data_IF_241310980536
#
_entry.id   IF_241310980536
#
_cell.length_a   1.000
_cell.length_b   1.000
_cell.length_c   1.000
_cell.angle_alpha   90.00
_cell.angle_beta   90.00
_cell.angle_gamma   90.00
#
_symmetry.space_group_name_H-M   'P 1'
#
loop_
_entity.id
_entity.type
_entity.pdbx_description
1 polymer ?
#
# COMPACT_ATOMS: atom_id res chain seq x y z
N UNK A 1 -12.72 -0.81 -29.24
CA UNK A 1 -11.95 0.04 -29.16
C UNK A 1 -12.11 1.14 -27.89
N UNK A 2 -12.68 1.55 -27.37
CA UNK A 2 -13.08 2.51 -26.52
C UNK A 2 -12.75 2.24 -25.13
N UNK A 3 -13.30 1.15 -24.38
CA UNK A 3 -12.83 0.82 -23.18
C UNK A 3 -11.67 0.77 -22.46
N UNK A 4 -10.63 0.37 -23.92
CA UNK A 4 -9.40 -0.13 -23.46
C UNK A 4 -8.24 1.42 -23.12
N UNK A 5 -8.83 2.26 -23.81
CA UNK A 5 -8.26 3.71 -23.46
C UNK A 5 -8.40 4.36 -22.57
N UNK A 6 -9.76 4.13 -22.17
CA UNK A 6 -10.03 4.54 -20.66
C UNK A 6 -9.73 3.99 -19.35
N UNK A 7 -8.93 2.80 -19.20
CA UNK A 7 -8.56 1.71 -18.14
C UNK A 7 -7.04 2.59 -18.22
N UNK A 8 -5.97 2.74 -19.02
CA UNK A 8 -4.85 2.82 -19.19
C UNK A 8 -4.91 4.91 -18.97
N UNK A 9 -5.62 5.45 -19.11
CA UNK A 9 -5.91 6.76 -19.06
C UNK A 9 -5.89 6.97 -17.76
N UNK A 10 -6.84 6.34 -17.42
CA UNK A 10 -7.53 6.45 -15.90
C UNK A 10 -6.15 6.36 -14.90
N UNK A 11 -5.89 5.05 -14.69
CA UNK A 11 -4.37 4.76 -13.73
C UNK A 11 -3.71 5.94 -13.94
N UNK A 12 -3.35 6.40 -15.07
CA UNK A 12 -2.05 7.58 -15.45
C UNK A 12 -2.47 8.81 -15.06
N UNK A 13 -3.72 8.83 -14.95
CA UNK A 13 -4.37 10.17 -14.59
C UNK A 13 -4.61 10.48 -12.76
N UNK A 14 -4.69 9.41 -12.48
CA UNK A 14 -4.75 9.34 -10.97
C UNK A 14 -3.56 9.03 -10.83
N UNK A 15 -2.49 8.73 -11.15
CA UNK A 15 -0.75 9.30 -10.75
C UNK A 15 -0.32 10.69 -11.78
N UNK A 16 -1.04 11.70 -11.86
CA UNK A 16 -0.83 12.99 -12.23
C UNK A 16 -1.59 13.62 -11.27
N UNK A 17 -0.62 13.51 -9.76
CA UNK A 17 -1.25 14.25 -8.82
C UNK A 17 -0.03 15.69 -9.27
N UNK A 18 -0.41 16.73 -9.59
CA UNK A 18 -0.14 18.04 -9.83
C UNK A 18 1.08 18.73 -8.69
N UNK A 19 2.40 18.28 -8.84
CA UNK A 19 3.63 18.78 -7.93
C UNK A 19 3.53 20.48 -8.41
N UNK A 20 2.59 20.86 -7.96
CA UNK A 20 2.90 22.73 -8.09
C UNK A 20 3.61 23.27 -6.75
N UNK A 21 4.71 23.09 -7.09
CA UNK A 21 6.27 23.91 -6.41
C UNK A 21 6.57 25.14 -6.24
N UNK A 22 5.44 26.11 -6.76
CA UNK A 22 5.22 27.66 -6.45
C UNK A 22 4.93 28.44 -5.23
N UNK A 23 4.04 27.58 -4.88
CA UNK A 23 3.20 28.14 -3.61
C UNK A 23 3.01 27.33 -3.10
N UNK A 24 3.24 26.56 -1.95
CA UNK A 24 3.15 26.11 -0.94
C UNK A 24 2.32 26.53 0.13
N UNK A 25 1.10 25.78 0.30
CA UNK A 25 0.13 26.30 1.11
C UNK A 25 0.64 26.47 2.20
N UNK A 26 0.47 27.61 3.51
CA UNK A 26 1.48 27.79 4.84
C UNK A 26 1.00 26.67 5.72
N UNK A 27 -0.04 26.01 5.61
CA UNK A 27 -0.66 24.59 6.25
C UNK A 27 0.63 23.11 6.58
N UNK A 28 1.16 23.30 5.09
CA UNK A 28 2.12 22.29 5.12
C UNK A 28 3.77 22.50 6.15
N UNK A 29 4.30 24.21 5.76
CA UNK A 29 5.01 24.43 6.78
C UNK A 29 4.89 24.29 8.09
N UNK A 30 3.84 25.08 8.57
CA UNK A 30 3.09 24.79 10.07
C UNK A 30 3.30 23.57 10.51
N UNK A 31 3.25 22.39 9.62
CA UNK A 31 2.77 20.81 9.79
C UNK A 31 4.14 20.38 10.10
N UNK A 32 5.24 20.50 9.18
CA UNK A 32 6.80 20.33 8.71
C UNK A 32 7.24 20.26 9.96
N UNK A 33 7.29 22.14 10.85
CA UNK A 33 7.85 22.92 11.84
C UNK A 33 7.14 22.40 12.91
N UNK A 34 6.22 22.23 13.20
CA UNK A 34 5.51 21.44 14.36
C UNK A 34 6.00 19.89 14.23
N UNK A 35 6.43 18.96 13.58
CA UNK A 35 6.29 17.91 13.89
C UNK A 35 8.48 17.75 13.40
N UNK A 36 8.98 18.71 13.02
CA UNK A 36 10.53 18.42 13.07
C UNK A 36 11.17 19.08 13.75
N UNK A 37 10.47 20.61 14.50
CA UNK A 37 10.93 21.45 15.12
C UNK A 37 11.79 22.87 14.00
N UNK A 38 12.12 22.05 12.57
CA UNK A 38 12.44 23.44 11.95
C UNK A 38 12.15 24.02 11.43
N UNK A 39 12.47 25.49 11.27
CA UNK A 39 11.88 26.56 10.73
C UNK A 39 11.89 26.67 8.75
N UNK A 40 11.90 25.60 8.34
CA UNK A 40 11.41 25.57 7.03
C UNK A 40 11.04 26.85 6.05
N UNK A 41 12.47 26.80 5.04
CA UNK A 41 12.44 28.17 4.23
C UNK A 41 11.82 27.45 2.98
N UNK A 42 11.71 28.10 1.74
CA UNK A 42 10.71 27.79 0.16
C UNK A 42 12.26 26.83 -0.52
N UNK A 43 13.44 27.32 0.06
CA UNK A 43 14.47 26.73 -0.72
C UNK A 43 14.39 25.37 0.10
N UNK A 44 14.24 24.97 1.39
CA UNK A 44 14.30 23.95 2.04
C UNK A 44 13.34 22.91 1.20
N UNK A 45 11.75 23.34 1.37
CA UNK A 45 10.55 22.72 0.99
C UNK A 45 10.95 22.43 -0.90
N UNK A 46 11.34 23.41 -1.37
CA UNK A 46 11.92 23.13 -3.24
C UNK A 46 12.45 21.83 -3.13
N UNK A 47 13.80 21.77 -2.34
CA UNK A 47 14.53 20.27 -2.37
C UNK A 47 14.21 18.99 -1.63
N UNK A 48 12.89 19.30 -0.78
CA UNK A 48 12.11 17.93 -0.42
C UNK A 48 11.36 17.68 -1.31
N UNK A 49 10.75 18.77 -2.37
CA UNK A 49 9.87 18.80 -3.28
C UNK A 49 10.66 18.19 -4.46
N UNK A 50 11.93 17.98 -4.93
CA UNK A 50 12.61 17.56 -5.94
C UNK A 50 12.92 16.12 -5.29
N UNK A 51 13.10 16.32 -4.40
CA UNK A 51 13.29 14.36 -3.98
C UNK A 51 12.02 14.08 -3.80
N UNK A 52 10.88 14.48 -3.92
CA UNK A 52 9.67 13.89 -3.57
C UNK A 52 9.57 13.36 -4.97
N UNK A 53 9.74 14.28 -5.52
CA UNK A 53 9.43 14.21 -7.51
C UNK A 53 10.26 13.10 -7.68
N UNK A 54 11.21 12.97 -7.30
CA UNK A 54 12.45 11.62 -8.37
C UNK A 54 11.68 10.23 -7.89
N UNK A 55 11.16 10.31 -6.10
CA UNK A 55 10.59 9.37 -5.65
C UNK A 55 9.49 8.68 -6.02
N UNK A 56 8.45 10.26 -6.88
CA UNK A 56 7.33 9.42 -7.20
C UNK A 56 6.83 9.09 -8.93
N UNK A 57 8.46 9.80 -9.48
CA UNK A 57 8.48 9.03 -10.85
C UNK A 57 9.00 7.57 -10.50
N UNK A 58 10.43 7.29 -10.22
CA UNK A 58 10.45 6.14 -9.52
C UNK A 58 9.68 5.43 -9.28
N UNK A 59 8.15 5.44 -8.27
CA UNK A 59 7.00 5.10 -8.31
C UNK A 59 6.19 3.96 -9.82
N UNK A 60 5.91 5.69 -10.27
CA UNK A 60 5.60 5.65 -11.76
C UNK A 60 5.87 4.56 -12.96
N UNK A 61 7.40 4.49 -12.77
CA UNK A 61 8.19 3.74 -13.70
C UNK A 61 8.11 2.49 -13.12
N UNK A 62 7.63 2.25 -12.46
CA UNK A 62 7.10 0.75 -12.00
C UNK A 62 6.24 -0.01 -12.87
N UNK A 63 5.39 1.07 -12.71
CA UNK A 63 3.72 0.61 -13.65
C UNK A 63 4.34 0.99 -15.52
N UNK A 64 4.92 1.92 -15.86
CA UNK A 64 5.14 2.47 -17.19
C UNK A 64 5.81 1.34 -17.64
N UNK A 65 6.48 0.90 -16.81
CA UNK A 65 7.53 -0.54 -17.87
C UNK A 65 6.53 -2.16 -18.11
N UNK A 66 5.38 -1.83 -17.24
CA UNK A 66 4.21 -3.15 -17.56
C UNK A 66 2.95 -2.36 -18.24
N UNK A 67 2.73 -1.41 -18.35
CA UNK A 67 1.72 -0.88 -19.05
C UNK A 67 0.90 -1.30 -20.35
N UNK A 68 1.21 -2.30 -21.01
CA UNK A 68 1.57 -3.03 -22.40
C UNK A 68 0.77 -4.18 -21.49
N UNK A 69 1.18 -4.72 -20.50
CA UNK A 69 0.49 -6.43 -20.26
C UNK A 69 -0.62 -6.11 -19.33
N UNK A 70 -1.56 -6.66 -20.01
CA UNK A 70 -3.02 -6.62 -19.44
C UNK A 70 -3.36 -7.01 -18.80
N UNK A 71 -2.31 -8.80 -18.08
CA UNK A 71 -2.33 -9.23 -16.95
C UNK A 71 -2.59 -8.40 -15.69
N UNK A 72 -0.82 -7.84 -16.32
CA UNK A 72 -0.55 -6.57 -15.18
C UNK A 72 -1.13 -5.38 -14.77
N UNK A 73 -2.13 -5.23 -15.58
CA UNK A 73 -3.10 -3.89 -15.92
C UNK A 73 -4.35 -4.38 -15.17
N UNK A 74 -5.13 -5.63 -15.13
CA UNK A 74 -5.62 -6.17 -13.99
C UNK A 74 -5.66 -6.29 -13.08
N UNK A 75 -4.42 -6.25 -12.57
CA UNK A 75 -3.51 -6.71 -11.50
C UNK A 75 -3.62 -5.36 -10.28
N UNK A 76 -3.05 -4.48 -11.29
CA UNK A 76 -3.03 -3.05 -10.36
C UNK A 76 -4.41 -2.38 -10.87
N UNK A 77 -5.62 -2.73 -11.34
CA UNK A 77 -6.94 -2.37 -11.15
C UNK A 77 -7.49 -2.33 -10.12
N UNK A 78 -6.98 -4.12 -9.32
CA UNK A 78 -7.74 -4.07 -7.59
C UNK A 78 -6.70 -3.36 -6.42
N UNK A 79 -6.04 -2.65 -6.27
CA UNK A 79 -4.84 -1.95 -5.99
C UNK A 79 -6.02 -0.47 -5.98
N UNK A 80 -6.48 -0.01 -7.27
CA UNK A 80 -6.97 1.40 -7.54
C UNK A 80 -8.70 1.20 -6.85
N UNK A 81 -8.87 -0.24 -7.23
CA UNK A 81 -10.27 -0.36 -6.28
C UNK A 81 -10.38 0.08 -4.70
N UNK A 82 -9.04 -0.36 -4.39
CA UNK A 82 -9.15 -0.21 -2.95
C UNK A 82 -9.27 1.01 -2.58
N UNK A 83 -7.83 1.64 -3.23
CA UNK A 83 -7.68 3.39 -3.16
C UNK A 83 -8.60 4.02 -2.97
N UNK A 84 -9.98 3.85 -4.62
CA UNK A 84 -11.42 4.37 -4.39
C UNK A 84 -12.69 3.83 -3.54
N UNK A 85 -11.75 3.08 -2.48
CA UNK A 85 -13.10 2.29 -2.34
C UNK A 85 -14.08 3.33 -1.13
N UNK A 86 -13.70 4.27 -0.50
CA UNK A 86 -14.34 5.30 0.21
C UNK A 86 -13.57 6.58 -0.14
N UNK A 87 -13.98 7.89 0.26
CA UNK A 87 -13.95 9.39 0.35
C UNK A 87 -12.69 9.78 1.27
N UNK A 88 -12.68 9.40 2.30
CA UNK A 88 -11.46 9.21 2.66
C UNK A 88 -10.28 9.64 2.77
N UNK A 89 -9.51 10.63 3.12
CA UNK A 89 -8.15 10.99 2.99
C UNK A 89 -7.27 10.04 3.86
N UNK A 90 -6.27 9.41 2.73
CA UNK A 90 -5.42 7.99 2.77
C UNK A 90 -4.53 8.79 3.76
N UNK A 91 -4.13 8.11 4.91
CA UNK A 91 -2.90 8.51 5.69
C UNK A 91 -2.18 6.63 5.57
N UNK A 92 -1.17 6.68 6.48
CA UNK A 92 -0.01 5.26 6.63
C UNK A 92 -1.14 3.83 6.70
N UNK A 93 -1.85 4.08 7.39
CA UNK A 93 -2.88 3.08 8.06
C UNK A 93 -4.18 2.99 7.16
N UNK A 94 -4.63 3.58 6.44
CA UNK A 94 -5.83 3.94 5.41
C UNK A 94 -6.50 2.54 4.81
N UNK A 95 -6.06 1.59 4.74
CA UNK A 95 -6.38 0.22 4.53
C UNK A 95 -7.14 -0.60 5.84
N UNK A 96 -6.13 -0.76 6.66
CA UNK A 96 -6.74 -1.49 8.05
C UNK A 96 -7.44 -0.33 8.61
N UNK A 97 -7.79 0.93 8.55
CA UNK A 97 -8.76 1.73 9.34
C UNK A 97 -10.35 1.30 8.44
N UNK A 98 -10.26 1.09 7.15
CA UNK A 98 -11.23 0.74 6.72
C UNK A 98 -11.75 -0.80 6.86
N UNK A 99 -10.54 -1.58 7.10
CA UNK A 99 -11.20 -2.97 7.33
C UNK A 99 -11.63 -2.93 8.75
N UNK A 100 -11.16 -2.11 9.79
CA UNK A 100 -11.43 -2.47 11.09
C UNK A 100 -12.95 -2.12 10.82
N UNK A 101 -13.68 -0.52 9.98
CA UNK A 101 -14.37 -0.06 10.58
C UNK A 101 -15.71 -1.46 9.19
N UNK A 102 -15.22 -1.66 8.55
CA UNK A 102 -16.17 -2.61 7.61
C UNK A 102 -16.41 -3.73 8.81
N UNK A 103 -15.48 -4.09 9.63
CA UNK A 103 -15.64 -5.30 10.23
C UNK A 103 -16.77 -4.68 11.71
N UNK A 104 -16.28 -3.30 12.24
CA UNK A 104 -17.04 -3.14 13.14
C UNK A 104 -18.44 -2.98 12.34
N UNK A 105 -19.14 -2.19 11.37
CA UNK A 105 -20.51 -2.16 10.68
C UNK A 105 -20.89 -3.30 10.35
N UNK A 106 -20.55 -4.93 10.03
CA UNK A 106 -20.79 -6.14 9.83
C UNK A 106 -21.76 -6.59 11.10
N UNK A 107 -21.16 -5.93 12.19
CA UNK A 107 -21.36 -6.50 13.40
C UNK A 107 -22.94 -5.04 13.86
N UNK A 108 -22.94 -4.31 13.22
CA UNK A 108 -24.15 -3.69 13.34
C UNK A 108 -25.50 -4.24 13.58
N UNK A 109 -26.57 -3.31 14.04
CA UNK A 109 -28.19 -3.47 14.75
C UNK A 109 -28.67 -3.16 13.63
N UNK A 110 -28.24 -1.92 12.90
CA UNK A 110 -29.19 -1.53 11.55
C UNK A 110 -28.42 -2.25 10.41
N UNK A 111 -29.50 -2.59 10.12
CA UNK A 111 -29.57 -3.79 8.80
C UNK A 111 -29.21 -2.92 7.08
N UNK A 112 -29.34 -2.02 6.99
CA UNK A 112 -28.70 -1.22 6.27
C UNK A 112 -27.34 -0.96 5.84
N UNK A 113 -27.00 -0.71 7.40
CA UNK A 113 -25.28 -0.11 7.44
C UNK A 113 -24.53 -1.64 7.45
N UNK A 114 -25.59 -3.05 7.78
CA UNK A 114 -24.70 -4.06 7.69
C UNK A 114 -24.85 -4.68 6.59
N UNK A 115 -25.89 -4.81 5.72
CA UNK A 115 -26.30 -4.94 4.37
C UNK A 115 -24.76 -4.20 3.85
N UNK A 116 -25.02 -3.12 3.74
CA UNK A 116 -23.43 -2.50 3.41
C UNK A 116 -22.48 -2.56 3.22
N UNK A 117 -22.03 -3.40 4.03
CA UNK A 117 -20.83 -3.61 5.53
C UNK A 117 -20.57 -5.25 4.57
N UNK A 118 -21.45 -5.83 4.55
CA UNK A 118 -21.33 -7.04 3.64
C UNK A 118 -20.85 -7.22 2.78
N UNK A 119 -21.08 -6.14 1.66
CA UNK A 119 -21.04 -5.91 0.28
C UNK A 119 -19.57 -5.39 0.18
N UNK A 120 -18.97 -4.33 1.22
CA UNK A 120 -17.52 -4.07 1.32
C UNK A 120 -16.89 -5.23 1.72
N UNK A 121 -17.02 -5.62 2.93
CA UNK A 121 -16.18 -6.49 3.30
C UNK A 121 -15.87 -7.72 1.50
N UNK A 122 -16.86 -8.44 1.37
CA UNK A 122 -16.78 -9.22 0.36
C UNK A 122 -15.50 -8.28 -1.11
N UNK A 123 -16.21 -7.55 -1.18
CA UNK A 123 -15.23 -6.46 -2.37
C UNK A 123 -13.61 -6.13 -1.87
N UNK A 124 -13.46 -6.47 -0.30
CA UNK A 124 -12.42 -6.05 0.14
C UNK A 124 -11.83 -7.22 0.16
N UNK A 125 -12.04 -8.37 0.45
CA UNK A 125 -11.26 -9.62 0.72
C UNK A 125 -11.11 -10.08 -0.95
N UNK A 126 -12.29 -9.68 -1.73
CA UNK A 126 -12.08 -10.66 -3.01
C UNK A 126 -10.78 -9.68 -3.63
N UNK A 127 -10.76 -7.94 -3.23
CA UNK A 127 -9.55 -7.48 -4.23
C UNK A 127 -8.32 -8.14 -3.80
N UNK A 128 -7.66 -7.82 -2.25
CA UNK A 128 -6.60 -8.35 -1.69
C UNK A 128 -6.07 -9.59 -1.74
N UNK A 129 -7.14 -11.12 -1.71
CA UNK A 129 -6.62 -12.16 -2.27
C UNK A 129 -6.61 -12.46 -3.79
N UNK A 130 -7.30 -11.31 -4.48
CA UNK A 130 -6.79 -11.46 -5.91
C UNK A 130 -5.54 -10.69 -6.17
N UNK A 131 -4.72 -9.59 -5.52
CA UNK A 131 -3.34 -8.97 -5.02
C UNK A 131 -2.49 -10.43 -4.79
N UNK A 132 -3.29 -10.78 -3.61
CA UNK A 132 -1.52 -11.84 -2.98
C UNK A 132 -1.63 -13.10 -3.99
N UNK A 133 -2.77 -13.37 -4.69
CA UNK A 133 -2.82 -14.72 -5.54
C UNK A 133 -2.29 -14.63 -6.94
N UNK A 134 -1.76 -13.03 -7.10
CA UNK A 134 -1.04 -12.87 -8.40
C UNK A 134 0.48 -13.00 -8.45
N UNK A 135 1.14 -13.84 -9.27
CA UNK A 135 2.44 -14.29 -9.86
C UNK A 135 3.45 -12.94 -9.80
N UNK A 136 2.93 -11.97 -10.27
CA UNK A 136 3.08 -10.65 -9.66
C UNK A 136 3.73 -9.52 -8.65
N UNK A 137 2.97 -10.17 -7.90
CA UNK A 137 2.91 -9.38 -6.48
C UNK A 137 4.24 -9.21 -5.85
N UNK A 138 5.12 -10.05 -5.87
CA UNK A 138 6.08 -10.46 -5.18
C UNK A 138 7.32 -9.58 -6.11
N UNK A 139 6.98 -9.82 -7.38
CA UNK A 139 8.38 -8.71 -8.00
C UNK A 139 7.72 -7.26 -7.79
N UNK A 140 6.57 -6.97 -7.71
CA UNK A 140 5.85 -5.46 -6.89
C UNK A 140 6.13 -4.80 -6.45
N UNK A 141 6.05 -6.25 -5.07
CA UNK A 141 6.09 -5.24 -4.00
C UNK A 141 8.01 -5.05 -3.75
N UNK A 142 8.81 -6.01 -3.88
CA UNK A 142 10.29 -5.72 -4.52
C UNK A 142 10.49 -4.59 -5.22
N UNK A 143 9.72 -4.05 -6.29
CA UNK A 143 10.33 -2.91 -7.10
C UNK A 143 9.96 -1.88 -6.10
N UNK A 144 8.38 -1.69 -5.35
CA UNK A 144 8.33 -0.82 -4.42
C UNK A 144 8.87 -1.04 -3.54
N UNK A 145 9.42 -1.49 -2.86
CA UNK A 145 10.35 -1.52 -1.74
C UNK A 145 11.76 -0.44 -2.23
N UNK A 146 12.07 -1.02 -3.36
CA UNK A 146 13.31 -0.48 -4.03
C UNK A 146 13.79 1.03 -4.01
N UNK A 147 12.30 1.45 -4.00
CA UNK A 147 11.56 2.74 -5.00
C UNK A 147 11.73 3.77 -3.32
N UNK A 148 11.63 3.21 -2.22
CA UNK A 148 11.17 4.06 -0.58
C UNK A 148 12.32 3.68 0.12
N UNK A 149 13.87 2.72 -0.81
CA UNK A 149 14.99 2.15 0.11
C UNK A 149 15.92 3.93 0.50
N UNK A 150 15.71 4.63 1.48
CA UNK A 150 15.97 6.05 1.71
C UNK A 150 17.62 5.52 2.77
N UNK A 151 17.93 4.21 2.52
CA UNK A 151 19.21 3.43 2.82
C UNK A 151 20.19 4.42 3.02
N UNK A 152 21.10 4.59 4.31
CA UNK A 152 22.76 5.41 4.58
C UNK A 152 23.56 4.34 4.54
N UNK A 153 24.47 4.47 3.47
CA UNK A 153 25.64 3.89 3.91
C UNK A 153 26.76 3.75 4.31
N UNK A 154 27.69 3.02 4.92
CA UNK A 154 28.88 3.21 5.87
C UNK A 154 29.85 3.96 5.02
N UNK A 155 29.46 4.81 3.78
CA UNK A 155 30.47 5.31 3.10
C UNK A 155 29.69 6.86 3.09
N UNK A 156 28.63 7.18 3.85
CA UNK A 156 28.07 7.69 4.16
C UNK A 156 27.13 8.18 2.73
N UNK A 157 26.75 7.62 1.68
CA UNK A 157 26.07 8.05 0.11
C UNK A 157 24.67 7.34 0.59
N UNK A 158 23.91 7.25 0.38
CA UNK A 158 22.71 7.18 0.04
C UNK A 158 22.17 5.99 -1.17
N UNK A 159 21.67 4.67 -0.98
CA UNK A 159 21.57 3.79 -1.86
C UNK A 159 20.50 4.20 -2.80
N UNK A 160 19.67 5.40 -2.31
CA UNK A 160 19.14 5.71 -3.32
C UNK A 160 18.65 7.62 -3.52
N UNK A 161 18.59 8.36 -4.60
CA UNK A 161 18.27 9.72 -4.50
C UNK A 161 19.75 10.49 -3.84
N UNK A 162 20.67 10.24 -4.32
CA UNK A 162 21.82 10.46 -2.95
C UNK A 162 22.06 11.61 -2.92
N UNK A 163 21.98 12.24 -4.67
CA UNK A 163 22.35 14.11 -4.57
C UNK A 163 20.85 14.95 -4.46
N UNK A 164 19.90 14.53 -4.49
CA UNK A 164 18.88 15.30 -3.98
C UNK A 164 18.83 15.09 -2.24
N UNK A 165 19.08 13.95 -1.83
CA UNK A 165 19.04 13.90 -0.31
C UNK A 165 20.04 14.55 0.56
N UNK A 166 21.52 14.94 -0.16
CA UNK A 166 22.81 15.62 0.18
C UNK A 166 22.33 16.97 -0.09
N UNK A 167 21.70 17.38 -0.98
CA UNK A 167 20.95 18.80 -1.35
C UNK A 167 20.58 19.18 0.15
N UNK A 168 19.47 18.32 0.24
CA UNK A 168 18.44 18.24 1.58
C UNK A 168 19.17 18.71 2.72
N UNK A 169 19.99 17.91 3.10
CA UNK A 169 20.90 17.62 4.13
C UNK A 169 21.74 19.37 4.71
N UNK A 170 22.13 19.32 3.36
CA UNK A 170 23.10 20.59 3.34
C UNK A 170 22.22 22.04 3.58
N UNK A 171 21.19 22.02 2.85
CA UNK A 171 20.28 22.82 2.95
C UNK A 171 19.55 23.18 4.34
N UNK A 172 18.91 21.70 5.09
CA UNK A 172 18.98 22.21 6.39
C UNK A 172 19.96 21.91 7.41
N UNK A 173 21.31 21.60 6.85
CA UNK A 173 22.49 21.46 8.16
C UNK A 173 21.98 20.27 9.61
N UNK A 174 22.71 21.45 10.81
CA UNK A 174 22.68 20.65 11.88
C UNK A 174 20.99 20.26 12.85
N UNK A 175 19.62 21.69 11.78
CA UNK A 175 18.80 21.24 12.82
C UNK A 175 18.30 20.26 11.51
N UNK A 176 18.45 19.52 10.53
CA UNK A 176 17.77 18.76 9.71
C UNK A 176 18.59 17.16 10.24
N UNK A 177 19.48 17.02 11.06
CA UNK A 177 20.25 15.81 11.05
C UNK A 177 19.37 14.63 11.71
N UNK A 178 18.21 14.99 12.47
CA UNK A 178 17.36 14.01 12.82
C UNK A 178 16.86 13.08 11.92
N UNK A 179 16.07 13.88 10.92
CA UNK A 179 15.35 13.48 10.01
C UNK A 179 15.83 12.18 9.21
N UNK A 180 17.39 12.15 9.29
CA UNK A 180 18.64 11.22 8.09
C UNK A 180 18.72 10.51 9.70
N UNK A 181 19.12 9.23 9.04
CA UNK A 181 19.54 8.01 9.92
C UNK A 181 21.12 8.04 9.53
N UNK A 182 22.05 7.96 10.68
CA UNK A 182 23.77 7.73 10.71
C UNK A 182 23.96 6.45 9.87
N UNK A 183 23.19 5.39 9.67
CA UNK A 183 23.41 3.82 9.29
C UNK A 183 21.89 3.65 8.85
N UNK A 184 21.65 3.00 7.89
CA UNK A 184 20.49 2.34 7.07
C UNK A 184 19.01 3.18 6.96
N UNK A 185 18.31 2.66 7.44
CA UNK A 185 16.73 3.70 6.21
C UNK A 185 16.70 4.75 7.45
N UNK A 186 16.40 5.85 6.53
CA UNK A 186 16.12 6.82 7.14
C UNK A 186 14.30 6.66 7.05
N UNK A 187 13.80 6.43 8.49
CA UNK A 187 12.31 6.43 8.68
C UNK A 187 11.31 7.72 8.80
N UNK A 188 12.46 8.54 9.30
CA UNK A 188 11.54 10.18 9.35
C UNK A 188 11.98 10.64 7.61
N UNK A 189 12.72 10.86 7.00
CA UNK A 189 13.01 11.22 5.57
C UNK A 189 11.73 10.74 5.28
N UNK A 190 11.40 9.40 4.74
CA UNK A 190 10.54 8.59 3.82
C UNK A 190 8.84 9.18 4.78
N UNK A 191 8.98 9.14 5.60
CA UNK A 191 7.35 9.80 6.48
C UNK A 191 7.25 11.14 5.42
N UNK A 192 8.21 11.87 5.72
CA UNK A 192 8.11 13.93 4.79
C UNK A 192 8.15 13.44 3.78
N UNK A 193 8.34 12.58 2.71
CA UNK A 193 8.21 12.76 1.61
C UNK A 193 7.16 12.20 1.08
N UNK A 194 6.24 11.05 1.89
CA UNK A 194 5.61 10.52 1.83
C UNK A 194 4.06 11.40 2.40
N UNK A 195 4.58 12.29 3.31
CA UNK A 195 3.26 13.42 3.69
C UNK A 195 3.58 14.52 2.66
N UNK A 196 4.34 14.90 1.93
CA UNK A 196 4.65 16.29 0.84
C UNK A 196 3.42 15.71 -0.37
N UNK A 197 3.71 13.95 -1.22
CA UNK A 197 3.30 13.39 -2.00
C UNK A 197 1.96 13.24 -1.93
N UNK A 198 1.28 12.81 -0.54
CA UNK A 198 -0.23 13.24 -0.41
C UNK A 198 -0.72 12.39 -1.06
N UNK A 199 -0.51 10.90 -1.98
CA UNK A 199 -0.68 10.36 -2.96
C UNK A 199 -1.64 9.13 -2.46
N UNK A 200 -3.29 9.09 -2.64
CA UNK A 200 -3.70 7.86 -1.95
C UNK A 200 -3.52 6.63 -2.73
N UNK A 201 -3.28 6.43 -3.91
CA UNK A 201 -2.97 5.40 -4.71
C UNK A 201 -1.65 4.86 -4.31
N UNK A 202 -0.70 5.53 -4.09
CA UNK A 202 0.96 5.32 -3.36
C UNK A 202 1.00 5.08 -1.93
N UNK A 203 0.18 5.30 -1.14
CA UNK A 203 0.21 4.98 0.19
C UNK A 203 -0.70 3.59 0.18
N UNK A 204 -1.56 3.21 -0.48
CA UNK A 204 -2.10 2.15 -0.77
C UNK A 204 -1.68 1.11 -0.92
N UNK A 205 -0.95 1.29 -2.14
CA UNK A 205 0.05 0.30 -2.43
C UNK A 205 1.00 -0.24 -1.65
N UNK A 206 1.72 0.95 -1.00
CA UNK A 206 3.03 0.66 -0.14
C UNK A 206 2.54 0.19 1.50
N UNK A 207 1.37 0.77 2.16
CA UNK A 207 0.86 -0.35 3.45
C UNK A 207 0.43 -1.33 2.84
N UNK A 208 -0.40 -1.56 1.53
CA UNK A 208 -0.25 -3.44 1.30
C UNK A 208 0.88 -3.63 1.16
N UNK A 209 1.84 -3.90 0.45
CA UNK A 209 3.18 -4.26 0.19
C UNK A 209 3.61 -4.40 1.00
N UNK A 210 4.21 -3.42 2.40
CA UNK A 210 4.95 -3.83 3.46
C UNK A 210 4.34 -4.38 4.29
N UNK A 211 2.81 -4.64 4.51
CA UNK A 211 2.57 -5.03 6.15
C UNK A 211 1.88 -6.32 5.22
N UNK A 212 1.97 -7.14 4.01
CA UNK A 212 1.43 -7.91 3.55
C UNK A 212 2.23 -8.71 2.74
N UNK A 213 3.27 -9.51 2.99
CA UNK A 213 4.03 -9.79 2.32
C UNK A 213 3.95 -11.53 2.29
N UNK A 214 2.58 -11.86 1.48
CA UNK A 214 2.23 -13.43 1.67
C UNK A 214 1.73 -13.60 -0.10
N UNK A 215 2.00 -14.92 -0.29
CA UNK A 215 0.89 -15.31 -1.71
C UNK A 215 0.39 -16.35 -1.48
N UNK A 216 -0.55 -16.31 -2.36
CA UNK A 216 -1.55 -17.55 -2.35
C UNK A 216 -1.16 -17.97 -3.47
N UNK A 217 -1.16 -19.13 -3.04
CA UNK A 217 -1.20 -20.20 -4.60
C UNK A 217 -2.98 -21.20 -5.11
N UNK A 218 -2.17 -21.92 -5.98
CA UNK A 218 -3.73 -22.55 -6.15
C UNK A 218 -2.95 -23.85 -6.63
N UNK A 219 -3.93 -25.35 -6.13
CA UNK A 219 -3.22 -26.57 -6.19
C UNK A 219 -3.03 -26.74 -7.95
N UNK A 220 -2.34 -27.71 -8.42
CA UNK A 220 -2.28 -28.17 -9.47
C UNK A 220 -3.88 -28.38 -10.57
N UNK A 221 -4.01 -27.55 -11.47
CA UNK A 221 -5.58 -27.87 -12.11
C UNK A 221 -6.78 -27.50 -11.31
N UNK A 222 -6.57 -27.07 -9.76
CA UNK A 222 -7.78 -26.32 -9.29
C UNK A 222 -8.04 -24.36 -9.62
N UNK A 223 -9.37 -24.57 -9.62
CA UNK A 223 -9.82 -23.06 -9.67
C UNK A 223 -9.91 -21.86 -8.44
N UNK A 224 -9.68 -23.33 -7.24
CA UNK A 224 -9.60 -22.48 -6.06
C UNK A 224 -7.60 -22.43 -5.66
N UNK A 225 -7.57 -21.06 -4.68
CA UNK A 225 -6.35 -20.65 -4.12
C UNK A 225 -6.57 -21.96 -2.65
N UNK A 226 -5.60 -22.76 -2.45
CA UNK A 226 -5.41 -24.15 -1.46
C UNK A 226 -4.14 -23.75 -0.05
N UNK A 227 -3.24 -22.74 -0.81
CA UNK A 227 -2.01 -22.92 0.15
C UNK A 227 -1.56 -21.49 0.12
N UNK A 228 -1.31 -20.91 1.57
CA UNK A 228 -0.68 -19.76 1.56
C UNK A 228 0.99 -19.49 2.66
N UNK A 229 1.77 -18.35 1.28
CA UNK A 229 3.21 -18.75 1.71
C UNK A 229 4.30 -17.70 2.30
N UNK A 230 4.93 -17.18 3.05
CA UNK A 230 5.45 -15.81 3.22
C UNK A 230 6.32 -15.71 1.72
N UNK A 231 6.49 -14.71 1.23
CA UNK A 231 6.87 -14.34 0.37
C UNK A 231 8.63 -14.30 0.41
N UNK A 232 9.07 -14.52 1.96
CA UNK A 232 11.05 -15.07 1.99
C UNK A 232 10.50 -15.31 3.68
N UNK A 233 11.41 -16.17 3.94
CA UNK A 233 11.31 -17.20 5.00
C UNK A 233 11.62 -16.42 6.46
N UNK A 234 11.71 -14.97 6.17
CA UNK A 234 12.07 -14.26 7.80
C UNK A 234 11.01 -13.57 7.98
N UNK A 235 9.75 -13.81 6.75
CA UNK A 235 8.81 -12.65 7.51
C UNK A 235 7.50 -13.37 8.25
N UNK A 236 7.32 -14.61 8.99
CA UNK A 236 6.46 -15.39 9.43
C UNK A 236 5.13 -14.64 10.47
N UNK A 237 6.32 -13.55 11.56
CA UNK A 237 5.54 -13.16 11.71
C UNK A 237 5.04 -11.67 11.42
N UNK A 238 5.44 -11.11 10.23
CA UNK A 238 4.48 -10.27 9.28
C UNK A 238 3.50 -10.71 8.74
N UNK A 239 3.22 -12.10 8.03
CA UNK A 239 2.55 -12.94 7.70
C UNK A 239 1.57 -13.14 8.43
N UNK A 240 1.54 -13.45 9.58
CA UNK A 240 0.77 -13.74 10.67
C UNK A 240 -0.41 -12.28 11.30
N UNK A 241 0.76 -11.13 11.05
CA UNK A 241 0.15 -9.46 11.16
C UNK A 241 -0.89 -9.72 10.30
N UNK A 242 -0.18 -9.84 8.94
CA UNK A 242 -1.17 -9.85 7.71
C UNK A 242 -2.40 -10.45 7.88
N UNK A 243 -2.21 -11.60 7.66
CA UNK A 243 -3.62 -12.37 7.79
C UNK A 243 -4.42 -12.02 9.14
N UNK A 244 -4.23 -11.47 9.66
CA UNK A 244 -4.54 -11.13 11.37
C UNK A 244 -5.48 -10.06 10.47
N UNK A 245 -4.67 -8.77 10.40
CA UNK A 245 -5.13 -7.66 9.86
C UNK A 245 -6.04 -7.31 8.95
N UNK A 246 -5.81 -7.86 7.42
CA UNK A 246 -6.32 -7.68 6.42
C UNK A 246 -7.76 -8.67 6.05
N UNK A 247 -7.01 -10.24 6.52
CA UNK A 247 -8.02 -11.35 6.21
C UNK A 247 -8.98 -11.36 6.75
N UNK A 248 -8.48 -11.91 8.47
CA UNK A 248 -9.02 -12.32 9.09
C UNK A 248 -10.43 -11.88 10.08
N UNK A 249 -10.07 -11.16 10.11
CA UNK A 249 -11.02 -9.81 10.93
C UNK A 249 -12.88 -9.79 9.83
N UNK A 250 -12.37 -9.84 8.95
CA UNK A 250 -13.53 -9.64 8.09
C UNK A 250 -13.95 -11.15 7.23
N UNK A 251 -12.99 -11.79 7.21
CA UNK A 251 -13.62 -12.98 7.01
C UNK A 251 -14.14 -14.00 7.91
N UNK A 252 -13.98 -13.66 9.22
CA UNK A 252 -14.65 -14.72 10.69
C UNK A 252 -16.04 -13.47 10.64
N UNK A 253 -16.12 -11.97 10.44
CA UNK A 253 -17.24 -11.61 10.68
C UNK A 253 -18.03 -11.83 9.31
N UNK A 254 -18.01 -12.21 8.55
CA UNK A 254 -19.04 -12.40 6.79
C UNK A 254 -19.11 -14.06 7.56
N UNK A 255 -18.67 -14.72 8.36
CA UNK A 255 -19.40 -16.00 8.75
C UNK A 255 -19.16 -17.32 7.53
N UNK A 256 -17.96 -16.94 6.32
CA UNK A 256 -17.84 -17.36 5.24
C UNK A 256 -18.12 -19.18 5.74
N UNK A 257 -17.25 -19.68 6.48
CA UNK A 257 -17.17 -20.91 6.74
C UNK A 257 -18.50 -21.65 7.50
N UNK A 258 -18.98 -20.78 8.08
CA UNK A 258 -20.36 -21.49 8.64
C UNK A 258 -21.51 -21.15 7.44
N UNK A 259 -22.06 -20.47 6.48
CA UNK A 259 -22.58 -20.46 5.71
C UNK A 259 -22.19 -20.46 3.64
N UNK A 260 -21.24 -21.46 3.64
CA UNK A 260 -20.61 -21.52 2.41
C UNK A 260 -21.41 -21.62 1.15
N UNK A 261 -22.76 -21.87 1.44
CA UNK A 261 -23.96 -21.49 0.26
C UNK A 261 -24.29 -19.72 -0.04
N UNK A 262 -23.88 -19.68 0.65
CA UNK A 262 -24.33 -17.89 0.52
C UNK A 262 -23.53 -17.23 -0.25
N UNK A 263 -21.98 -17.88 -0.15
CA UNK A 263 -21.10 -17.37 -1.25
C UNK A 263 -20.78 -18.34 -2.25
N UNK A 264 -21.33 -19.44 -2.81
CA UNK A 264 -20.93 -19.90 -3.71
C UNK A 264 -21.01 -19.63 -4.92
N UNK A 265 -20.48 -19.49 -6.27
CA UNK A 265 -20.18 -18.68 -7.01
C UNK A 265 -19.47 -17.35 -6.93
N UNK A 266 -19.40 -16.81 -5.92
CA UNK A 266 -19.04 -15.78 -5.62
C UNK A 266 -17.63 -15.81 -5.79
N UNK A 267 -17.05 -14.93 -6.09
CA UNK A 267 -15.02 -14.21 -6.30
C UNK A 267 -14.48 -14.90 -4.98
N UNK A 268 -15.05 -14.64 -3.78
CA UNK A 268 -14.30 -14.90 -2.59
C UNK A 268 -14.42 -16.38 -1.92
N UNK A 269 -15.43 -16.77 -2.88
CA UNK A 269 -15.57 -18.56 -2.65
C UNK A 269 -14.56 -19.34 -2.65
N UNK A 270 -12.98 -18.57 -3.92
CA UNK A 270 -12.22 -19.02 -4.71
C UNK A 270 -11.07 -18.82 -3.36
N UNK A 271 -11.16 -18.33 -2.11
CA UNK A 271 -10.35 -18.46 -1.39
C UNK A 271 -10.69 -18.78 -0.25
N UNK A 272 -11.64 -19.19 -0.03
CA UNK A 272 -11.89 -19.99 1.54
C UNK A 272 -11.15 -21.33 2.02
N UNK A 273 -10.51 -22.22 0.87
CA UNK A 273 -9.20 -22.54 1.52
C UNK A 273 -8.23 -22.44 1.83
N UNK A 274 -7.55 -21.27 0.70
CA UNK A 274 -6.31 -20.45 1.34
C UNK A 274 -7.02 -19.78 2.73
N UNK A 275 -7.65 -19.62 2.95
CA UNK A 275 -8.31 -18.76 4.47
C UNK A 275 -8.11 -19.71 5.64
N UNK A 276 -8.81 -21.13 5.55
CA UNK A 276 -8.28 -21.75 6.27
C UNK A 276 -6.90 -22.69 6.33
N UNK A 277 -6.07 -22.74 5.29
CA UNK A 277 -4.75 -22.56 5.91
C UNK A 277 -3.97 -21.76 6.54
N UNK A 278 -4.09 -20.47 5.99
CA UNK A 278 -3.84 -19.05 7.19
C UNK A 278 -3.96 -19.18 8.26
N UNK A 279 -5.38 -19.17 8.96
CA UNK A 279 -5.88 -19.47 10.11
C UNK A 279 -5.45 -20.59 10.88
N UNK A 280 -5.09 -21.72 9.90
CA UNK A 280 -4.17 -22.82 10.85
C UNK A 280 -2.89 -22.41 11.01
N UNK A 281 -2.29 -21.75 10.24
CA UNK A 281 -1.15 -20.82 10.50
C UNK A 281 -0.24 -20.37 11.64
N UNK A 282 -1.63 -19.37 11.49
CA UNK A 282 -1.68 -18.36 12.91
C UNK A 282 -1.69 -19.54 14.16
N UNK A 283 -2.55 -19.97 13.89
CA UNK A 283 -2.47 -21.02 15.33
C UNK A 283 -1.86 -21.55 15.54
N UNK A 284 -0.92 -22.49 14.92
CA UNK A 284 0.49 -23.05 15.21
C UNK A 284 1.46 -22.48 15.77
N UNK A 285 2.00 -22.53 17.30
CA UNK A 285 3.05 -22.04 18.17
C UNK A 285 4.15 -21.70 17.60
#
# INVERSE_FOLDING_TARGET
>A
MTKRLLLTTTIIFLMSVSMYCEDMNGGFYMLLKKKTGINWTDKQIGALGKLSEKVYDGFKDIFIQNQKNKDYTAFLQQFLKLSTFDKDTPDSDYLFKLIDRTSVNLNSSNVEVKNAAKTDAENLLTRMSTIVGKGEYKTLQKKVSAVFDFSKGKDGNYSKYNDEITALVDMLGKEGKYLFSEDGKSKKLRKHVLDFLENKFMNVVLEFTEECPILIEKSEGQEEYSSVRPINSIDLPIQKQCIQKYFKKLYDNLEITKNPQEFDGKPIHKFVEAYKDMDRSISSK
#
